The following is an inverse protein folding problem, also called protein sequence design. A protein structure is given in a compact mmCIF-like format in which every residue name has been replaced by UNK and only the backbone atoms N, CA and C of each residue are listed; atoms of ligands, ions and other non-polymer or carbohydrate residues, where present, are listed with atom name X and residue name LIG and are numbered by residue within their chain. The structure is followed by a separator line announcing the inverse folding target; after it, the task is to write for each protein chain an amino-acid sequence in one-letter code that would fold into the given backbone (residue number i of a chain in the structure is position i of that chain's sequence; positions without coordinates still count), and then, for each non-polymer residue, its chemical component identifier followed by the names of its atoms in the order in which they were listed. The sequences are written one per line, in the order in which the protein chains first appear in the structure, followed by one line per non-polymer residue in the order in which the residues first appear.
data_IF_962844295418
#
_entry.id   IF_962844295418
#
_cell.length_a   1.000
_cell.length_b   1.000
_cell.length_c   1.000
_cell.angle_alpha   90.00
_cell.angle_beta   90.00
_cell.angle_gamma   90.00
#
_symmetry.space_group_name_H-M   'P 1'
#
loop_
_entity.id
_entity.type
_entity.pdbx_description
1 polymer ?
#
# COMPACT_ATOMS: atom_id res chain seq x y z
N UNK A 1 -3.98 -4.42 -43.69
CA UNK A 1 -3.69 -3.13 -42.84
C UNK A 1 -4.11 -4.05 -40.98
N UNK A 2 -3.30 -5.22 -40.70
CA UNK A 2 -3.54 -6.38 -39.70
C UNK A 2 -2.58 -5.95 -38.64
N UNK A 3 -2.99 -4.67 -38.09
CA UNK A 3 -2.61 -3.96 -36.49
C UNK A 3 -3.80 -3.59 -36.00
N UNK A 4 -5.16 -4.31 -36.08
CA UNK A 4 -6.32 -3.77 -35.20
C UNK A 4 -6.84 -4.73 -34.52
N UNK A 5 -5.53 -5.97 -34.36
CA UNK A 5 -5.95 -7.21 -33.43
C UNK A 5 -4.99 -7.75 -32.48
N UNK A 6 -4.05 -6.73 -32.09
CA UNK A 6 -3.26 -7.03 -30.98
C UNK A 6 -3.21 -6.16 -29.90
N UNK A 7 -4.48 -5.62 -30.08
CA UNK A 7 -4.75 -4.80 -29.11
C UNK A 7 -6.12 -5.21 -27.88
N UNK A 8 -5.67 -6.34 -27.33
CA UNK A 8 -6.20 -6.84 -25.62
C UNK A 8 -5.22 -6.46 -25.20
N UNK A 9 -5.97 -5.64 -24.31
CA UNK A 9 -4.96 -4.34 -23.83
C UNK A 9 -4.45 -5.25 -22.08
N UNK A 10 -3.10 -5.28 -22.65
CA UNK A 10 -2.25 -6.20 -22.09
C UNK A 10 -1.51 -5.09 -20.43
N UNK A 11 -2.70 -4.99 -19.76
CA UNK A 11 -2.58 -3.86 -18.60
C UNK A 11 -1.76 -4.54 -17.96
N UNK A 12 -0.47 -3.95 -17.46
CA UNK A 12 0.53 -4.20 -17.10
C UNK A 12 0.03 -3.74 -15.31
N UNK A 13 0.39 -4.65 -14.37
CA UNK A 13 -0.19 -4.36 -13.01
C UNK A 13 0.96 -3.67 -12.58
N UNK A 14 1.50 -2.14 -12.45
CA UNK A 14 2.35 -1.64 -11.88
C UNK A 14 2.23 -0.93 -10.49
N UNK A 15 3.03 -1.43 -9.42
CA UNK A 15 2.70 -0.60 -8.32
C UNK A 15 3.03 0.73 -7.81
N UNK A 16 2.98 1.28 -6.57
CA UNK A 16 3.73 2.52 -6.63
C UNK A 16 3.16 3.74 -6.92
N UNK A 17 2.13 4.07 -7.78
CA UNK A 17 1.57 5.01 -8.26
C UNK A 17 0.74 5.94 -7.95
N UNK A 18 1.28 7.19 -7.49
CA UNK A 18 0.15 8.15 -7.00
C UNK A 18 1.00 9.44 -6.98
N UNK A 19 -0.36 10.50 -7.06
CA UNK A 19 0.07 11.84 -7.32
C UNK A 19 1.36 12.14 -6.59
N UNK A 20 2.49 12.82 -7.32
CA UNK A 20 3.82 13.80 -6.40
C UNK A 20 3.30 14.91 -5.30
N UNK A 21 3.05 14.36 -3.90
CA UNK A 21 2.96 15.20 -2.58
C UNK A 21 4.04 15.48 -2.10
N UNK A 22 4.89 16.35 -2.26
CA UNK A 22 6.48 16.82 -1.42
C UNK A 22 6.05 16.75 0.25
N UNK A 23 4.78 17.23 0.15
CA UNK A 23 4.74 17.74 1.74
C UNK A 23 3.33 17.59 2.17
N UNK A 24 2.86 17.09 3.04
CA UNK A 24 1.67 17.61 3.56
C UNK A 24 1.85 18.38 5.31
N UNK A 25 0.91 19.36 5.34
CA UNK A 25 1.01 20.26 5.88
C UNK A 25 -0.99 20.61 6.12
N UNK A 26 -1.38 19.78 7.64
CA UNK A 26 -2.58 20.84 7.64
C UNK A 26 -3.83 19.85 6.65
N UNK A 27 -3.12 18.38 6.10
CA UNK A 27 -3.39 18.46 5.31
C UNK A 27 -5.12 18.00 5.29
N UNK A 28 -5.93 17.04 3.93
CA UNK A 28 -7.27 17.17 3.72
C UNK A 28 -7.69 15.75 3.43
N UNK A 29 -8.13 14.82 3.59
CA UNK A 29 -9.39 13.93 3.19
C UNK A 29 -8.69 13.59 1.49
N UNK A 30 -8.02 12.43 1.56
CA UNK A 30 -7.49 11.81 0.43
C UNK A 30 -8.95 11.56 -0.80
N UNK A 31 -9.29 11.35 -1.66
CA UNK A 31 -10.46 10.62 -2.36
C UNK A 31 -9.99 9.24 -2.28
N UNK A 32 -11.18 8.33 -2.71
CA UNK A 32 -10.88 7.10 -2.67
C UNK A 32 -10.02 6.69 -3.98
N UNK A 33 -8.76 5.25 -3.78
CA UNK A 33 -7.93 5.54 -4.92
C UNK A 33 -6.72 6.11 -5.02
N UNK A 34 -6.88 7.15 -4.09
CA UNK A 34 -5.51 8.36 -3.82
C UNK A 34 -4.09 7.51 -4.03
N UNK A 35 -4.33 7.03 -3.12
CA UNK A 35 -3.31 5.99 -2.38
C UNK A 35 -3.39 4.54 -2.19
N UNK A 36 -3.32 3.46 -3.48
CA UNK A 36 -4.11 2.00 -3.58
C UNK A 36 -3.49 1.45 -3.05
N UNK A 37 -2.25 1.31 -2.52
CA UNK A 37 -1.45 0.89 -1.09
C UNK A 37 -1.86 0.54 -0.06
N UNK A 38 -2.53 1.69 0.65
CA UNK A 38 -2.92 2.11 2.08
C UNK A 38 -3.66 1.24 2.57
N UNK A 39 -3.73 0.91 3.66
CA UNK A 39 -4.25 -0.34 4.12
C UNK A 39 -4.60 0.22 5.73
N UNK A 40 -5.79 -0.30 6.22
CA UNK A 40 -6.36 0.23 7.50
C UNK A 40 -6.57 -1.63 8.07
N UNK A 41 -5.51 -1.98 9.23
CA UNK A 41 -5.61 -2.60 9.81
C UNK A 41 -6.76 -3.08 11.31
N UNK A 42 -7.70 -3.76 11.15
CA UNK A 42 -8.42 -3.52 12.21
C UNK A 42 -8.87 -4.75 13.12
N UNK A 43 -8.91 -5.18 14.20
CA UNK A 43 -9.35 -6.46 15.37
C UNK A 43 -10.42 -5.81 16.04
N UNK A 44 -11.53 -6.99 16.08
CA UNK A 44 -13.03 -6.65 16.85
C UNK A 44 -13.56 -5.73 16.82
N UNK A 45 -13.36 -4.95 15.21
CA UNK A 45 -14.03 -3.84 14.60
C UNK A 45 -13.40 -2.52 15.27
N UNK A 46 -12.14 -2.48 15.74
CA UNK A 46 -11.90 -1.27 16.10
C UNK A 46 -10.61 -1.03 15.22
N UNK A 47 -10.03 -0.01 14.88
CA UNK A 47 -8.62 0.07 13.56
C UNK A 47 -7.46 0.08 15.00
N UNK A 48 -6.58 -0.56 14.76
CA UNK A 48 -5.78 -0.59 15.38
C UNK A 48 -4.43 0.27 14.72
N UNK A 49 -4.12 -0.29 13.54
CA UNK A 49 -3.05 0.69 13.24
C UNK A 49 -3.03 0.82 10.92
N UNK A 50 -2.17 0.84 10.71
CA UNK A 50 -1.98 1.31 8.98
C UNK A 50 -0.69 0.71 8.32
N UNK A 51 -1.00 0.22 7.27
CA UNK A 51 -0.37 -0.58 6.27
C UNK A 51 0.14 -0.55 4.88
N UNK A 52 0.93 -1.06 4.39
CA UNK A 52 0.83 -1.13 2.87
C UNK A 52 0.77 -1.99 1.82
N UNK A 53 0.15 -2.08 1.10
CA UNK A 53 -0.22 -3.41 0.37
C UNK A 53 1.57 -3.16 -0.81
N UNK A 54 2.10 -4.56 -0.64
CA UNK A 54 3.53 -4.86 -1.22
C UNK A 54 2.81 -5.77 -2.46
N UNK A 55 1.86 -6.27 -2.00
CA UNK A 55 1.80 -7.30 -3.38
C UNK A 55 0.20 -7.92 -3.22
N UNK A 56 -0.42 -8.54 -4.11
CA UNK A 56 -1.80 -8.89 -3.59
C UNK A 56 -1.82 -9.63 -2.80
N UNK A 57 -1.29 -10.51 -1.73
CA UNK A 57 -1.35 -11.03 -0.34
C UNK A 57 -0.76 -10.78 0.84
N UNK A 58 0.16 -9.61 0.49
CA UNK A 58 1.05 -9.12 1.19
C UNK A 58 0.71 -7.61 2.28
N UNK A 59 0.75 -7.45 2.76
CA UNK A 59 1.23 -5.99 3.62
C UNK A 59 2.21 -5.64 4.34
N UNK A 60 2.87 -4.87 4.41
CA UNK A 60 3.99 -4.11 5.28
C UNK A 60 3.54 -3.31 6.28
N UNK A 61 3.94 -3.67 7.63
CA UNK A 61 3.58 -2.59 8.89
C UNK A 61 4.71 -2.43 9.51
N UNK A 62 4.63 -1.99 10.97
CA UNK A 62 5.27 -1.74 11.87
C UNK A 62 5.44 -2.78 12.82
N UNK A 63 6.33 -3.59 12.74
CA UNK A 63 6.72 -4.50 13.93
C UNK A 63 6.41 -4.00 15.58
N UNK A 64 6.95 -2.89 15.97
CA UNK A 64 6.63 -2.32 17.19
C UNK A 64 4.96 -2.62 17.32
N UNK A 65 3.87 -2.81 16.43
CA UNK A 65 2.82 -2.56 16.62
C UNK A 65 2.34 -4.01 17.47
N UNK A 66 2.56 -3.66 18.79
CA UNK A 66 2.28 -5.50 20.02
C UNK A 66 1.05 -6.34 19.22
N UNK A 67 -0.12 -5.28 18.44
CA UNK A 67 -1.06 -6.37 18.48
C UNK A 67 -1.63 -6.72 17.02
N UNK A 68 -1.12 -7.13 16.23
CA UNK A 68 -1.29 -7.40 15.10
C UNK A 68 -0.43 -9.24 14.91
N UNK A 69 -0.83 -10.09 15.46
CA UNK A 69 -0.39 -11.63 15.47
C UNK A 69 -0.62 -11.97 14.14
N UNK A 70 -1.79 -11.66 13.08
CA UNK A 70 -2.18 -12.54 11.90
C UNK A 70 -1.51 -11.84 10.95
N UNK A 71 -0.71 -10.47 11.09
CA UNK A 71 -0.62 -10.05 9.52
C UNK A 71 1.11 -10.89 9.53
N UNK A 72 1.61 -11.54 9.08
CA UNK A 72 2.83 -11.69 8.54
C UNK A 72 3.55 -10.38 8.08
N UNK A 73 4.13 -10.22 9.32
CA UNK A 73 4.86 -8.43 9.02
C UNK A 73 6.25 -8.67 8.36
N UNK A 74 6.04 -8.52 7.14
CA UNK A 74 7.48 -8.94 5.80
C UNK A 74 8.35 -8.07 6.72
N UNK A 75 9.20 -8.27 7.54
CA UNK A 75 10.48 -8.13 8.42
C UNK A 75 11.60 -8.38 7.41
N UNK A 76 12.05 -7.29 6.12
CA UNK A 76 12.92 -6.88 5.73
C UNK A 76 14.30 -6.75 6.04
N UNK A 77 15.21 -6.95 6.73
CA UNK A 77 16.40 -6.81 7.28
C UNK A 77 16.72 -5.67 7.37
N UNK A 78 17.08 -5.21 5.93
CA UNK A 78 17.79 -3.97 5.54
C UNK A 78 16.81 -2.33 6.09
N UNK A 79 16.25 -2.10 6.26
CA UNK A 79 15.42 -1.60 7.03
C UNK A 79 15.56 -0.52 8.10
N UNK A 80 16.89 -0.12 8.20
CA UNK A 80 17.21 0.27 9.76
C UNK A 80 16.53 1.74 9.29
N UNK A 81 15.61 2.21 10.80
CA UNK A 81 15.40 3.82 10.71
C UNK A 81 16.45 4.47 10.40
N UNK A 82 16.03 5.20 9.55
CA UNK A 82 16.52 6.77 9.33
C UNK A 82 15.47 7.72 10.63
N UNK A 83 16.53 8.23 11.38
CA UNK A 83 16.31 8.97 12.08
C UNK A 83 15.31 9.92 12.21
#
# INVERSE_FOLDING_TARGET
NTVQSIFWTLSIKVCGTAPLNTKIVGGQSAAAGTWPWQVNLHRKGRNICGGSLINNQWVLTAAHLRTVPEIKCLFHPDQKSQK
#
